data_IF_122660159033
#
_entry.id   IF_122660159033
#
_cell.length_a   1.000
_cell.length_b   1.000
_cell.length_c   1.000
_cell.angle_alpha   90.00
_cell.angle_beta   90.00
_cell.angle_gamma   90.00
#
_symmetry.space_group_name_H-M   'P 1'
#
loop_
_entity.id
_entity.type
_entity.pdbx_description
1 polymer ?
#
# COMPACT_ATOMS: atom_id res chain seq x y z
N UNK A 1 20.64 4.40 17.10
CA UNK A 1 21.17 5.17 15.57
C UNK A 1 19.90 5.94 15.23
N UNK A 2 20.00 7.14 14.36
CA UNK A 2 19.05 7.49 13.79
C UNK A 2 19.79 8.33 12.84
N UNK A 3 19.42 7.88 11.86
CA UNK A 3 20.13 8.66 10.39
C UNK A 3 18.81 9.79 9.66
N UNK A 4 19.61 10.53 9.09
CA UNK A 4 18.47 11.57 8.77
C UNK A 4 18.79 11.73 6.71
N UNK A 5 18.32 11.32 6.00
CA UNK A 5 18.07 11.35 4.90
C UNK A 5 17.21 12.63 4.19
N UNK A 6 18.15 13.25 3.00
CA UNK A 6 17.53 14.44 2.33
C UNK A 6 17.28 13.61 0.96
N UNK A 7 16.32 14.37 0.43
CA UNK A 7 16.54 13.97 -1.02
C UNK A 7 16.11 15.19 -1.85
N UNK A 8 17.20 15.31 -2.63
CA UNK A 8 17.36 16.50 -3.41
C UNK A 8 17.07 16.45 -4.99
N UNK A 9 16.05 17.07 -5.53
CA UNK A 9 15.94 17.43 -7.16
C UNK A 9 17.12 18.65 -7.67
N UNK A 10 17.82 18.97 -8.11
CA UNK A 10 18.80 19.84 -8.40
C UNK A 10 19.29 20.69 -6.66
N UNK A 11 19.00 21.60 -6.56
CA UNK A 11 18.90 22.59 -5.17
C UNK A 11 18.25 22.43 -4.36
N UNK A 12 17.08 22.05 -4.64
CA UNK A 12 15.89 21.72 -3.54
C UNK A 12 15.42 20.08 -3.44
N UNK A 13 15.22 20.79 -1.91
CA UNK A 13 14.97 19.36 -0.99
C UNK A 13 13.13 19.23 -1.25
N UNK A 14 12.80 17.79 -1.90
CA UNK A 14 11.75 17.19 -2.24
C UNK A 14 11.24 16.10 -1.40
N UNK A 15 12.30 15.73 -0.36
CA UNK A 15 11.71 15.12 0.28
C UNK A 15 12.88 14.80 1.68
N UNK A 16 11.97 14.30 2.63
CA UNK A 16 12.83 14.32 3.96
C UNK A 16 12.27 12.95 4.67
N UNK A 17 13.50 12.65 5.07
CA UNK A 17 13.13 10.84 6.00
C UNK A 17 14.28 10.31 7.28
N UNK A 18 13.55 10.14 8.72
CA UNK A 18 14.44 9.55 9.45
C UNK A 18 14.69 8.28 9.57
N UNK A 19 15.27 7.48 9.71
CA UNK A 19 15.50 6.03 10.22
C UNK A 19 16.26 5.63 11.16
N UNK A 20 15.55 5.25 11.75
CA UNK A 20 16.27 4.50 13.05
C UNK A 20 16.27 3.14 13.22
N UNK A 21 17.59 3.20 13.29
CA UNK A 21 18.33 1.42 13.37
C UNK A 21 18.82 1.31 14.64
N UNK A 22 19.45 0.09 14.57
CA UNK A 22 20.14 -1.00 15.43
C UNK A 22 21.14 -1.90 14.97
N UNK A 23 22.49 -1.57 14.83
CA UNK A 23 23.26 -2.88 14.32
C UNK A 23 23.37 -4.18 15.16
N UNK A 24 22.95 -4.57 16.34
CA UNK A 24 23.52 -5.54 17.32
C UNK A 24 22.18 -5.90 17.87
N UNK A 25 21.27 -5.04 17.85
CA UNK A 25 19.93 -5.56 18.72
C UNK A 25 18.55 -5.88 18.10
N UNK A 26 18.05 -7.14 18.27
CA UNK A 26 16.56 -6.70 17.48
C UNK A 26 15.32 -6.02 18.57
N UNK A 27 15.63 -5.74 19.57
CA UNK A 27 15.24 -4.62 20.34
C UNK A 27 14.23 -3.65 19.60
N UNK A 28 14.93 -3.41 18.44
CA UNK A 28 14.04 -2.45 17.50
C UNK A 28 12.78 -2.91 16.63
N UNK A 29 12.96 -3.99 16.50
CA UNK A 29 12.45 -4.57 15.51
C UNK A 29 10.67 -5.24 16.92
N UNK A 30 9.57 -4.06 17.05
CA UNK A 30 8.45 -4.67 17.51
C UNK A 30 8.00 -5.92 17.44
N UNK A 31 7.69 -7.25 18.07
CA UNK A 31 7.47 -8.12 17.79
C UNK A 31 5.48 -7.43 17.83
N UNK A 32 5.03 -8.06 16.01
CA UNK A 32 3.79 -7.67 16.04
C UNK A 32 3.04 -9.14 16.24
N UNK A 33 2.36 -8.53 17.69
CA UNK A 33 1.03 -9.39 18.29
C UNK A 33 0.20 -9.53 17.39
N UNK A 34 -0.18 -8.80 15.99
CA UNK A 34 -0.87 -8.76 14.68
C UNK A 34 -0.70 -9.85 13.77
N UNK A 35 -1.77 -10.98 13.93
CA UNK A 35 -1.68 -11.60 12.40
C UNK A 35 -3.15 -11.67 12.06
N UNK A 36 -2.88 -11.62 10.35
CA UNK A 36 -3.88 -10.85 9.75
C UNK A 36 -5.18 -12.49 9.83
N UNK A 37 -6.47 -11.52 10.17
CA UNK A 37 -7.37 -12.50 10.02
C UNK A 37 -7.96 -13.36 8.90
N UNK A 38 -8.93 -13.80 8.87
CA UNK A 38 -9.34 -14.81 7.17
C UNK A 38 -9.57 -13.94 6.63
N UNK A 39 -8.76 -13.82 5.98
CA UNK A 39 -8.18 -13.13 4.20
C UNK A 39 -8.27 -14.96 3.13
N UNK A 40 -8.84 -15.15 2.35
CA UNK A 40 -8.77 -16.03 1.11
C UNK A 40 -7.05 -15.93 1.28
N UNK A 41 -6.72 -17.19 0.56
CA UNK A 41 -5.43 -17.45 0.09
C UNK A 41 -4.65 -16.46 -1.29
N UNK A 42 -3.81 -16.09 -1.62
CA UNK A 42 -3.57 -15.81 -2.82
C UNK A 42 -4.26 -16.23 -4.30
N UNK A 43 -4.15 -17.80 -3.91
CA UNK A 43 -4.51 -18.62 -5.09
C UNK A 43 -5.70 -18.74 -5.34
N UNK A 44 -6.80 -18.15 -4.46
CA UNK A 44 -7.75 -18.25 -4.61
C UNK A 44 -8.68 -16.92 -4.29
N UNK A 45 -7.97 -16.23 -4.36
CA UNK A 45 -7.87 -14.18 -4.54
C UNK A 45 -7.89 -14.37 -6.27
N UNK A 46 -8.56 -13.34 -6.74
CA UNK A 46 -8.71 -12.97 -8.00
C UNK A 46 -7.54 -11.90 -8.36
N UNK A 47 -6.98 -12.15 -9.73
CA UNK A 47 -6.59 -11.42 -9.94
C UNK A 47 -7.21 -10.21 -10.96
N UNK A 48 -6.04 -9.19 -11.43
CA UNK A 48 -6.03 -8.12 -12.44
C UNK A 48 -7.14 -8.53 -13.37
N UNK A 49 -6.89 -9.61 -14.05
CA UNK A 49 -7.26 -10.10 -15.49
C UNK A 49 -9.12 -10.18 -14.87
N UNK A 50 -9.02 -11.24 -13.72
CA UNK A 50 -10.50 -11.45 -13.53
C UNK A 50 -11.56 -10.65 -12.75
N UNK A 51 -10.32 -9.65 -12.52
CA UNK A 51 -11.54 -7.87 -11.52
C UNK A 51 -12.09 -7.59 -12.61
N UNK A 52 -11.24 -7.10 -14.20
CA UNK A 52 -11.44 -6.38 -15.06
C UNK A 52 -12.74 -7.21 -15.81
N UNK A 53 -12.91 -8.36 -15.80
CA UNK A 53 -13.86 -8.97 -16.26
C UNK A 53 -15.45 -8.40 -16.03
N UNK A 54 -15.50 -8.08 -14.54
CA UNK A 54 -16.72 -7.74 -13.46
C UNK A 54 -16.70 -6.31 -13.24
N UNK A 55 -16.05 -5.17 -13.54
CA UNK A 55 -15.83 -4.01 -12.98
C UNK A 55 -15.71 -3.19 -14.97
N UNK A 56 -16.75 -2.12 -14.09
CA UNK A 56 -16.48 -0.81 -15.65
C UNK A 56 -16.48 0.43 -14.93
N UNK A 57 -16.62 1.19 -15.95
CA UNK A 57 -16.11 2.48 -15.65
C UNK A 57 -15.00 3.12 -15.22
N UNK A 58 -14.69 3.76 -13.53
CA UNK A 58 -13.55 4.34 -13.64
C UNK A 58 -12.97 3.67 -12.59
N UNK A 59 -14.18 2.30 -11.68
CA UNK A 59 -12.94 1.39 -11.61
C UNK A 59 -12.10 0.41 -12.61
N UNK A 60 -12.54 0.08 -13.83
CA UNK A 60 -12.26 -0.64 -14.80
C UNK A 60 -11.03 0.08 -15.52
N UNK A 61 -11.36 1.28 -15.42
CA UNK A 61 -9.39 2.33 -15.91
C UNK A 61 -8.19 2.09 -14.66
N UNK A 62 -8.94 2.29 -13.47
CA UNK A 62 -8.10 1.99 -12.37
C UNK A 62 -7.18 0.68 -12.28
N UNK A 63 -7.97 -0.38 -12.62
CA UNK A 63 -7.39 -2.02 -12.95
C UNK A 63 -7.00 -1.85 -13.44
N UNK A 64 -6.95 -1.36 -15.40
CA UNK A 64 -6.41 -1.63 -16.36
C UNK A 64 -4.60 -1.04 -16.33
N UNK A 65 -5.09 0.31 -15.35
CA UNK A 65 -3.26 1.14 -15.53
C UNK A 65 -2.31 0.20 -14.40
N UNK A 66 -3.36 -0.52 -13.64
CA UNK A 66 -2.52 -1.76 -12.30
C UNK A 66 -1.58 -2.52 -13.17
N UNK A 67 -1.86 -2.95 -14.89
CA UNK A 67 -1.27 -3.57 -15.42
C UNK A 67 0.52 -3.39 -16.01
N UNK A 68 -0.03 -1.92 -15.47
CA UNK A 68 1.39 -1.04 -16.65
C UNK A 68 2.93 -1.63 -14.80
N UNK A 69 2.24 -1.31 -13.35
CA UNK A 69 2.98 -1.29 -12.54
C UNK A 69 3.93 -2.87 -12.77
N UNK A 70 5.01 -2.53 -11.76
CA UNK A 70 5.84 -4.12 -11.44
C UNK A 70 5.34 -4.48 -10.32
N UNK A 71 4.01 -4.70 -10.55
CA UNK A 71 3.44 -5.40 -8.96
C UNK A 71 2.30 -6.39 -9.80
N UNK A 72 2.58 -7.79 -9.37
CA UNK A 72 0.97 -8.27 -9.31
C UNK A 72 -0.37 -7.95 -7.94
N UNK A 73 -1.08 -8.02 -8.19
CA UNK A 73 -2.19 -7.66 -7.41
C UNK A 73 -3.77 -8.66 -7.78
N UNK A 74 -3.98 -9.20 -6.18
CA UNK A 74 -4.84 -9.98 -6.16
C UNK A 74 -5.67 -9.46 -5.00
N UNK A 75 -7.23 -9.40 -5.44
CA UNK A 75 -8.00 -8.47 -4.56
C UNK A 75 -8.50 -9.79 -3.34
N UNK A 76 -7.61 -9.57 -1.99
CA UNK A 76 -8.05 -10.46 -0.99
C UNK A 76 -9.42 -10.27 0.08
N UNK A 77 -9.73 -8.87 -0.08
CA UNK A 77 -11.31 -8.58 0.42
C UNK A 77 -12.26 -8.45 -0.61
N UNK A 78 -13.61 -9.57 -0.22
CA UNK A 78 -14.73 -9.32 -1.33
C UNK A 78 -15.82 -8.51 -0.02
N UNK A 79 -15.56 -7.80 1.00
CA UNK A 79 -16.41 -7.07 1.83
C UNK A 79 -16.60 -5.71 0.96
N UNK A 80 -17.93 -5.45 1.77
CA UNK A 80 -18.61 -3.95 1.40
C UNK A 80 -18.14 -2.99 2.25
N UNK A 81 -17.17 -3.11 3.14
CA UNK A 81 -16.40 -2.02 4.04
C UNK A 81 -15.10 -1.39 2.94
N UNK A 82 -16.24 -0.11 2.74
CA UNK A 82 -15.54 0.91 1.45
C UNK A 82 -13.76 1.26 2.65
N UNK A 83 -13.94 1.37 4.29
CA UNK A 83 -13.05 1.85 4.60
C UNK A 83 -11.92 1.19 5.12
N UNK A 84 -12.02 -0.54 4.05
CA UNK A 84 -10.74 -1.14 3.96
C UNK A 84 -10.72 -1.60 2.80
N UNK A 85 -9.07 -1.73 2.55
CA UNK A 85 -8.70 -2.65 1.58
C UNK A 85 -7.79 -3.85 1.94
N UNK A 86 -8.09 -5.11 1.19
CA UNK A 86 -6.81 -5.83 1.33
C UNK A 86 -6.92 -6.85 -0.21
N UNK A 87 -5.34 -6.52 0.00
CA UNK A 87 -4.63 -7.30 -1.63
C UNK A 87 -3.17 -7.80 -1.34
N UNK A 88 -3.25 -9.08 -1.61
CA UNK A 88 -1.82 -9.88 -1.95
C UNK A 88 -1.28 -9.19 -3.10
N UNK A 89 0.15 -8.98 -2.74
CA UNK A 89 0.71 -8.10 -3.65
C UNK A 89 2.29 -8.94 -4.16
N UNK A 90 3.13 -8.67 -5.40
CA UNK A 90 4.14 -9.04 -5.52
C UNK A 90 4.81 -8.33 -6.47
N UNK A 91 6.28 -8.39 -6.13
CA UNK A 91 6.77 -7.71 -7.67
C UNK A 91 6.42 -9.20 -9.09
N UNK A 92 6.04 -8.70 -9.96
CA UNK A 92 5.82 -9.46 -10.77
C UNK A 92 7.06 -10.36 -11.51
N UNK A 93 7.07 -12.17 -11.76
CA UNK A 93 8.06 -12.62 -12.34
C UNK A 93 8.79 -12.12 -13.19
N UNK A 94 8.45 -11.15 -14.06
CA UNK A 94 9.29 -10.72 -14.97
C UNK A 94 10.30 -9.22 -15.03
N UNK A 95 10.28 -8.94 -13.22
CA UNK A 95 11.17 -7.94 -12.81
C UNK A 95 12.09 -8.85 -11.86
N UNK A 96 12.11 -10.25 -11.52
CA UNK A 96 12.53 -11.00 -10.51
C UNK A 96 14.30 -10.48 -11.06
N UNK A 97 14.64 -10.85 -12.18
CA UNK A 97 15.76 -10.31 -12.38
C UNK A 97 16.72 -9.46 -11.73
N UNK A 98 15.74 -8.37 -11.57
CA UNK A 98 16.29 -7.23 -11.12
C UNK A 98 16.42 -6.90 -9.23
N UNK A 99 15.78 -8.15 -8.96
CA UNK A 99 15.63 -8.28 -7.48
C UNK A 99 17.26 -9.20 -6.83
N UNK A 100 17.28 -9.42 -5.93
CA UNK A 100 18.29 -10.05 -5.23
C UNK A 100 17.53 -10.23 -4.12
N UNK A 101 18.35 -11.52 -3.34
CA UNK A 101 17.30 -12.02 -1.87
C UNK A 101 17.46 -11.09 -0.27
N UNK A 102 18.45 -9.68 -0.86
CA UNK A 102 18.90 -9.05 0.27
C UNK A 102 17.57 -7.67 0.14
N UNK A 103 16.37 -7.40 -1.16
CA UNK A 103 16.16 -6.50 -1.27
C UNK A 103 14.28 -6.44 -0.75
N UNK A 104 14.07 -8.06 0.00
CA UNK A 104 12.87 -7.61 0.86
C UNK A 104 12.18 -6.63 1.35
N UNK A 105 13.32 -6.09 2.18
CA UNK A 105 12.58 -4.67 2.85
C UNK A 105 12.55 -3.43 1.79
N UNK A 106 13.04 -3.69 1.05
CA UNK A 106 12.72 -2.52 -0.30
C UNK A 106 11.42 -3.15 -0.66
N UNK A 107 11.26 -3.91 -0.77
CA UNK A 107 10.31 -4.44 -2.27
C UNK A 107 8.73 -3.69 -0.63
N UNK A 108 9.58 -4.41 0.65
CA UNK A 108 7.70 -4.08 1.30
C UNK A 108 7.96 -2.75 1.04
N UNK A 109 8.56 -1.30 1.62
CA UNK A 109 8.65 -0.46 1.63
C UNK A 109 7.78 0.26 0.15
N UNK A 110 8.31 0.00 -1.00
CA UNK A 110 7.49 0.03 -2.69
C UNK A 110 5.98 -0.44 -2.02
N UNK A 111 5.48 -1.83 -1.58
CA UNK A 111 4.38 -1.77 -1.50
C UNK A 111 3.76 -1.24 -0.41
N UNK A 112 4.10 -0.86 0.34
CA UNK A 112 3.12 0.30 1.68
C UNK A 112 3.05 1.31 0.81
N UNK A 113 4.09 2.15 0.42
CA UNK A 113 3.27 3.20 -0.07
C UNK A 113 3.06 3.42 -1.05
N UNK A 114 2.95 2.46 -2.17
CA UNK A 114 2.07 2.17 -3.67
C UNK A 114 0.45 1.92 -3.07
N UNK A 115 0.21 1.20 -2.48
CA UNK A 115 -0.98 1.09 -2.38
C UNK A 115 -2.12 0.98 -0.92
N UNK A 116 -1.49 1.59 -0.04
CA UNK A 116 -1.91 2.02 1.28
C UNK A 116 -3.11 3.17 1.15
N UNK A 117 -2.75 4.13 0.48
CA UNK A 117 -3.40 5.31 0.66
C UNK A 117 -4.52 5.11 -0.55
N UNK A 118 -4.29 3.96 -1.63
CA UNK A 118 -5.63 4.06 -2.29
C UNK A 118 -6.75 3.42 -1.85
N UNK A 119 -7.10 3.17 -0.26
CA UNK A 119 -8.40 3.22 0.67
C UNK A 119 -9.22 4.47 0.35
N UNK A 120 -8.37 5.72 1.08
CA UNK A 120 -8.78 7.13 0.30
C UNK A 120 -9.88 7.12 -1.12
N UNK A 121 -8.85 6.67 -2.18
CA UNK A 121 -9.66 7.07 -3.02
C UNK A 121 -11.06 6.38 -3.42
N UNK A 122 -11.22 4.73 -2.69
CA UNK A 122 -12.43 4.05 -2.29
C UNK A 122 -13.52 4.88 -1.65
N UNK A 123 -13.25 5.30 -0.59
CA UNK A 123 -14.00 6.24 0.31
C UNK A 123 -14.67 7.02 -0.66
N UNK A 124 -13.73 8.00 -1.44
CA UNK A 124 -14.39 9.09 -2.06
C UNK A 124 -15.80 9.06 -3.26
N UNK A 125 -14.88 7.94 -4.04
CA UNK A 125 -15.34 7.34 -5.09
C UNK A 125 -16.82 6.56 -4.82
N UNK A 126 -16.78 5.84 -3.59
CA UNK A 126 -18.59 5.44 -3.15
C UNK A 126 -19.09 6.62 -2.56
N UNK A 127 -18.36 7.85 -2.19
CA UNK A 127 -19.07 9.08 -1.83
C UNK A 127 -19.70 9.93 -3.04
N UNK A 128 -19.39 9.39 -4.38
CA UNK A 128 -19.65 9.85 -5.68
C UNK A 128 -18.86 11.10 -5.92
N UNK A 129 -17.94 11.34 -5.23
CA UNK A 129 -16.28 12.62 -5.06
C UNK A 129 -15.73 11.60 -6.49
N UNK A 130 -14.87 12.53 -7.39
CA UNK A 130 -14.03 12.01 -8.01
C UNK A 130 -12.63 12.82 -7.62
N UNK A 131 -11.89 12.02 -7.26
CA UNK A 131 -10.44 12.32 -6.48
C UNK A 131 -9.77 13.14 -8.03
N UNK A 132 -9.34 13.96 -8.04
CA UNK A 132 -8.18 14.22 -9.22
C UNK A 132 -6.95 13.76 -8.99
N UNK A 133 -6.32 13.97 -7.76
CA UNK A 133 -5.14 13.66 -6.81
C UNK A 133 -4.88 13.25 -5.73
N UNK A 134 -3.89 12.46 -5.91
CA UNK A 134 -3.52 11.95 -4.08
C UNK A 134 -1.84 11.94 -3.96
N UNK A 135 -1.74 13.14 -3.14
CA UNK A 135 -0.33 12.77 -2.77
C UNK A 135 0.06 12.55 -1.33
N UNK A 136 1.45 12.44 -0.81
CA UNK A 136 1.74 11.66 0.28
C UNK A 136 1.54 12.98 1.18
N UNK A 137 1.61 12.95 2.34
CA UNK A 137 2.36 14.13 3.15
C UNK A 137 3.13 13.62 3.97
N UNK A 138 3.02 12.21 4.79
CA UNK A 138 4.04 11.53 5.47
C UNK A 138 3.56 9.87 5.16
N UNK A 139 5.19 9.40 5.40
CA UNK A 139 4.80 8.48 5.41
C UNK A 139 5.83 7.29 6.33
N UNK A 140 5.30 6.85 7.45
CA UNK A 140 5.89 6.45 8.63
C UNK A 140 5.93 4.91 8.99
N UNK A 141 6.56 4.02 8.79
CA UNK A 141 6.58 2.34 8.54
C UNK A 141 7.40 2.47 10.10
N UNK A 142 6.62 0.72 10.27
CA UNK A 142 7.86 0.23 11.40
C UNK A 142 7.91 -1.29 10.87
N UNK A 143 9.36 -1.97 11.11
CA UNK A 143 9.80 -3.05 10.43
C UNK A 143 9.70 -3.89 11.45
N UNK A 144 8.95 -5.14 11.57
CA UNK A 144 8.70 -6.19 12.53
C UNK A 144 9.37 -7.69 12.37
N UNK A 145 9.68 -7.31 11.05
CA UNK A 145 10.86 -8.91 10.41
C UNK A 145 11.56 -8.12 9.34
N UNK A 146 13.13 -8.38 9.12
CA UNK A 146 14.18 -7.94 7.89
C UNK A 146 13.99 -8.70 7.02
N UNK A 147 14.30 -10.25 7.15
CA UNK A 147 14.28 -11.29 6.69
C UNK A 147 13.23 -11.42 5.78
N UNK A 148 12.89 -10.73 5.06
CA UNK A 148 11.45 -10.69 4.08
C UNK A 148 12.20 -11.42 2.83
N UNK A 149 11.32 -11.93 1.84
CA UNK A 149 11.39 -12.57 0.97
C UNK A 149 11.03 -11.60 -0.35
N UNK A 150 12.04 -11.23 -1.22
CA UNK A 150 11.54 -10.29 -2.18
C UNK A 150 10.55 -11.05 -3.73
N UNK A 151 10.71 -12.19 -3.21
CA UNK A 151 9.80 -12.82 -4.39
C UNK A 151 8.50 -13.18 -3.80
N UNK A 152 7.70 -13.07 -2.53
CA UNK A 152 7.05 -13.74 -1.98
C UNK A 152 5.52 -12.65 -2.31
N UNK A 153 4.87 -13.78 -1.55
CA UNK A 153 3.46 -12.80 -1.99
C UNK A 153 3.12 -11.83 -0.43
N UNK A 154 2.96 -10.65 -0.01
CA UNK A 154 2.65 -10.53 1.01
C UNK A 154 0.99 -9.89 1.04
N UNK A 155 0.33 -9.90 2.25
CA UNK A 155 -1.14 -9.56 2.52
C UNK A 155 -0.92 -8.27 2.67
N UNK A 156 -1.25 -7.20 1.90
CA UNK A 156 -1.19 -5.64 2.39
C UNK A 156 -2.86 -5.05 2.65
N UNK A 157 -2.90 -5.06 4.14
CA UNK A 157 -4.41 -4.34 4.71
C UNK A 157 -4.22 -3.28 4.94
N UNK A 158 -5.15 -2.39 4.11
CA UNK A 158 -5.49 -0.82 4.72
C UNK A 158 -6.53 -0.16 5.45
N UNK A 159 -6.60 0.57 6.42
CA UNK A 159 -7.60 0.75 6.62
C UNK A 159 -7.93 2.25 6.70
N UNK A 160 -8.80 3.02 6.41
CA UNK A 160 -9.12 4.28 6.74
C UNK A 160 -10.33 5.19 7.69
N UNK A 161 -9.66 5.23 8.85
CA UNK A 161 -10.81 5.83 10.01
C UNK A 161 -11.14 7.37 9.62
N UNK A 162 -10.53 8.11 8.99
CA UNK A 162 -10.26 9.61 9.34
C UNK A 162 -10.31 10.05 8.06
N UNK A 163 -11.51 10.71 7.54
CA UNK A 163 -10.82 11.69 6.31
C UNK A 163 -11.68 12.66 6.46
N UNK A 164 -11.32 14.06 5.92
CA UNK A 164 -11.18 15.63 6.88
C UNK A 164 -10.26 16.43 5.83
N UNK A 165 -10.61 17.87 5.42
CA UNK A 165 -10.41 18.74 5.00
C UNK A 165 -9.78 18.16 4.14
N UNK A 166 -9.70 17.54 2.71
CA UNK A 166 -9.17 16.98 1.75
C UNK A 166 -7.94 16.27 2.52
N UNK A 167 -7.68 15.69 3.79
CA UNK A 167 -6.69 14.47 4.32
C UNK A 167 -7.29 13.25 4.57
N UNK A 168 -6.46 12.19 4.45
CA UNK A 168 -7.43 11.00 4.96
C UNK A 168 -5.92 10.11 5.18
N UNK A 169 -6.07 9.89 7.04
CA UNK A 169 -5.13 9.25 7.86
C UNK A 169 -5.25 7.70 7.12
N UNK A 170 -4.57 7.17 7.21
CA UNK A 170 -4.49 5.19 6.79
C UNK A 170 -3.51 4.50 7.54
N UNK A 171 -3.65 3.69 8.10
CA UNK A 171 -3.32 2.47 8.88
C UNK A 171 -3.05 1.69 8.04
N UNK A 172 -1.26 0.79 7.91
CA UNK A 172 -1.30 0.01 6.75
C UNK A 172 -0.83 -1.46 7.87
N UNK A 173 -0.79 -2.46 7.13
CA UNK A 173 0.02 -3.71 8.08
C UNK A 173 0.07 -4.69 6.87
N UNK A 174 1.05 -5.06 6.45
CA UNK A 174 1.30 -6.06 5.69
C UNK A 174 1.80 -7.91 6.40
N UNK A 175 1.54 -8.24 6.12
CA UNK A 175 1.75 -9.81 6.57
C UNK A 175 1.80 -10.86 5.84
N UNK A 176 3.05 -11.77 5.78
CA UNK A 176 3.73 -12.47 5.05
C UNK A 176 2.54 -13.84 4.64
N UNK A 177 2.93 -14.89 3.73
CA UNK A 177 2.36 -15.97 3.37
C UNK A 177 1.86 -16.41 4.63
N UNK A 178 2.62 -16.68 5.64
CA UNK A 178 2.35 -17.31 7.36
C UNK A 178 1.60 -16.40 7.47
N UNK A 179 0.80 -15.18 7.17
CA UNK A 179 -0.03 -14.47 8.04
C UNK A 179 0.90 -13.85 8.95
N UNK A 180 2.39 -14.00 9.19
CA UNK A 180 3.11 -12.90 10.17
C UNK A 180 2.87 -11.64 9.70
N UNK A 181 2.61 -10.34 10.78
CA UNK A 181 2.70 -9.21 10.41
C UNK A 181 3.49 -8.73 10.50
N UNK A 182 4.63 -8.07 9.33
CA UNK A 182 6.12 -8.14 9.27
C UNK A 182 6.41 -6.56 8.96
N UNK A 183 5.57 -5.65 8.58
CA UNK A 183 5.26 -4.29 8.69
C UNK A 183 4.08 -3.78 9.22
N UNK A 184 4.37 -3.13 9.98
CA UNK A 184 3.00 -1.60 10.10
C UNK A 184 3.30 -0.40 9.54
N UNK A 185 2.27 0.63 9.02
CA UNK A 185 1.95 1.90 8.45
C UNK A 185 1.10 2.54 8.80
N UNK A 186 1.70 3.89 8.87
CA UNK A 186 0.47 4.90 8.92
C UNK A 186 1.09 5.98 8.12
N UNK A 187 0.31 6.34 7.47
CA UNK A 187 0.43 7.20 6.34
C UNK A 187 -1.12 8.61 6.56
N UNK A 188 -0.34 9.61 6.02
CA UNK A 188 -1.45 10.86 5.90
C UNK A 188 -1.04 11.18 4.24
N UNK A 189 -2.24 11.03 3.35
CA UNK A 189 -2.36 12.11 2.22
C UNK A 189 -2.99 12.75 1.86
N UNK A 190 -3.01 13.71 1.73
CA UNK A 190 -3.87 14.61 0.84
C UNK A 190 -4.72 14.73 -0.70
N UNK A 191 -6.12 14.43 -0.73
CA UNK A 191 -7.01 14.41 -1.37
C UNK A 191 -7.69 15.46 -1.95
N UNK A 192 -6.95 16.02 -3.54
CA UNK A 192 -7.67 17.21 -4.05
C UNK A 192 -8.68 16.61 -4.90
N UNK A 193 -9.95 16.81 -4.78
CA UNK A 193 -11.35 16.39 -5.68
C UNK A 193 -11.45 17.65 -6.55
N UNK A 194 -11.78 16.86 -7.57
CA UNK A 194 -12.06 17.70 -9.12
C UNK A 194 -13.26 18.51 -8.62
N UNK A 195 -13.29 19.65 -8.97
CA UNK A 195 -13.90 21.23 -9.14
C UNK A 195 -15.14 20.82 -9.84
N UNK A 196 -15.24 20.04 -10.58
CA UNK A 196 -16.34 19.49 -11.56
C UNK A 196 -17.46 18.80 -10.55
N UNK A 197 -18.51 19.46 -10.17
CA UNK A 197 -19.73 18.25 -9.79
C UNK A 197 -20.08 17.45 -10.84
N UNK A 198 -20.02 16.20 -10.90
CA UNK A 198 -20.52 14.94 -12.00
C UNK A 198 -22.03 15.70 -11.12
N UNK A 199 -22.76 15.73 -12.47
CA UNK A 199 -24.30 15.94 -12.61
C UNK A 199 -24.29 13.95 -12.03
N UNK A 200 -25.55 14.16 -11.06
CA UNK A 200 -25.95 12.97 -10.51
C UNK A 200 -26.54 11.77 -11.99
N UNK A 201 -25.86 10.63 -11.99
CA UNK A 201 -26.51 9.62 -13.28
C UNK A 201 -26.71 8.71 -12.49
#
# INVERSE_FOLDING_TARGET
NIASIYISQGEKIVGLGHIRYNETNSDLLDASFHHAREFPSYTASPGVEDILKRVEGAESVYWQRMIYFPIEVRKANSSADINRIANWMRIKPTFHDALNSKDGVSVLFFLSDYSVLSVSGNIYRNAGITPKSLSTLHHQVWMHETNCNPFSWYLVVAECETISHGRARVEGRIFDESRKCVMSVVQEGYVQKSTERNAKI
#
